data_IF_387823321601
#
_entry.id   IF_387823321601
#
_cell.length_a   1.000
_cell.length_b   1.000
_cell.length_c   1.000
_cell.angle_alpha   90.00
_cell.angle_beta   90.00
_cell.angle_gamma   90.00
#
_symmetry.space_group_name_H-M   'P 1'
#
loop_
_entity.id
_entity.type
_entity.pdbx_description
1 polymer ?
#
# COMPACT_ATOMS: atom_id res chain seq x y z
N UNK A 1 -6.37 -15.18 3.61
CA UNK A 1 -5.09 -15.41 2.46
C UNK A 1 -4.41 -16.56 3.25
N UNK A 2 -3.84 -18.08 2.56
CA UNK A 2 -2.67 -18.36 3.35
C UNK A 2 -1.25 -18.46 2.45
N UNK A 3 -0.21 -17.98 3.00
CA UNK A 3 0.79 -17.65 2.69
C UNK A 3 1.42 -19.20 2.20
N UNK A 4 1.89 -19.04 1.01
CA UNK A 4 2.24 -20.14 0.06
C UNK A 4 4.16 -20.25 -0.02
N UNK A 5 4.87 -21.14 0.98
CA UNK A 5 6.32 -21.14 0.61
C UNK A 5 6.72 -21.91 -0.75
N UNK A 6 7.00 -21.03 -1.84
CA UNK A 6 7.05 -21.49 -2.99
C UNK A 6 8.97 -21.34 -2.73
N UNK A 7 9.47 -22.34 -2.73
CA UNK A 7 11.17 -22.77 -3.26
C UNK A 7 11.50 -21.62 -4.33
N UNK A 8 10.54 -21.55 -5.52
CA UNK A 8 11.55 -21.12 -7.14
C UNK A 8 11.22 -19.41 -6.83
N UNK A 9 10.15 -18.83 -5.52
CA UNK A 9 10.59 -17.42 -5.56
C UNK A 9 11.49 -16.93 -4.38
N UNK A 10 12.17 -17.76 -3.62
CA UNK A 10 13.24 -17.62 -2.56
C UNK A 10 14.11 -17.02 -3.34
N UNK A 11 14.88 -17.39 -4.54
CA UNK A 11 16.11 -16.35 -4.79
C UNK A 11 15.48 -14.57 -5.21
N UNK A 12 14.26 -15.02 -6.24
CA UNK A 12 14.10 -13.23 -6.30
C UNK A 12 13.51 -12.42 -5.30
N UNK A 13 13.08 -13.21 -4.05
CA UNK A 13 12.50 -12.11 -3.18
C UNK A 13 13.48 -12.28 -2.32
N UNK A 14 14.58 -13.05 -2.09
CA UNK A 14 15.74 -12.78 -1.22
C UNK A 14 16.50 -11.25 -1.80
N UNK A 15 16.53 -11.23 -2.93
CA UNK A 15 17.86 -9.99 -4.15
C UNK A 15 16.70 -9.02 -3.55
N UNK A 16 15.30 -8.98 -4.22
CA UNK A 16 14.32 -8.04 -3.08
C UNK A 16 14.34 -7.35 -1.78
N UNK A 17 14.47 -7.96 -1.34
CA UNK A 17 13.99 -7.76 0.27
C UNK A 17 15.41 -7.49 1.57
N UNK A 18 16.44 -7.73 0.80
CA UNK A 18 17.72 -6.90 1.31
C UNK A 18 18.43 -6.04 0.40
N UNK A 19 17.35 -5.56 -0.60
CA UNK A 19 17.28 -4.25 -0.92
C UNK A 19 18.70 -4.24 -1.83
N UNK A 20 18.43 -3.50 -3.30
CA UNK A 20 19.70 -3.18 -3.88
C UNK A 20 20.42 -1.72 -3.90
N UNK A 21 21.30 -1.96 -3.80
CA UNK A 21 22.09 -0.45 -3.97
C UNK A 21 22.47 0.04 -5.18
N UNK A 22 21.43 1.27 -6.00
CA UNK A 22 21.91 2.15 -6.89
C UNK A 22 21.68 3.36 -6.39
N UNK A 23 23.17 4.31 -7.10
CA UNK A 23 23.83 5.56 -6.78
C UNK A 23 23.46 6.44 -5.58
N UNK A 24 21.90 7.07 -5.23
CA UNK A 24 21.27 7.58 -4.65
C UNK A 24 20.01 7.00 -4.16
N UNK A 25 19.81 6.07 -4.14
CA UNK A 25 18.64 5.10 -3.93
C UNK A 25 18.67 3.48 -3.53
N UNK A 26 18.24 2.87 -2.66
CA UNK A 26 17.78 1.29 -2.25
C UNK A 26 16.56 1.10 -2.80
N UNK A 27 16.58 0.29 -4.06
CA UNK A 27 15.19 -0.44 -4.53
C UNK A 27 15.10 -1.60 -3.34
N UNK A 28 13.89 -1.74 -3.19
CA UNK A 28 13.33 -3.09 -2.43
C UNK A 28 12.17 -3.56 -2.75
N UNK A 29 11.91 -4.48 -2.53
CA UNK A 29 10.39 -5.35 -2.90
C UNK A 29 10.30 -6.49 -2.39
N UNK A 30 9.16 -7.48 -2.94
CA UNK A 30 8.61 -8.74 -1.92
C UNK A 30 8.20 -9.67 -2.93
N UNK A 31 7.83 -10.80 -3.27
CA UNK A 31 7.28 -11.41 -4.15
C UNK A 31 6.89 -12.64 -3.31
N UNK A 32 5.48 -12.71 -3.08
CA UNK A 32 5.11 -13.35 -2.27
C UNK A 32 3.67 -14.49 -3.10
N UNK A 33 3.58 -15.76 -2.47
CA UNK A 33 2.27 -16.20 -3.09
C UNK A 33 1.62 -17.23 -2.27
N UNK A 34 0.23 -16.43 -2.52
CA UNK A 34 -0.86 -16.72 -2.00
C UNK A 34 -1.72 -18.04 -2.02
N UNK A 35 -2.53 -18.13 -1.29
CA UNK A 35 -3.88 -19.43 -1.56
C UNK A 35 -5.04 -19.22 -1.40
N UNK A 36 -5.79 -18.68 -2.50
CA UNK A 36 -7.30 -17.89 -2.23
C UNK A 36 -8.14 -18.59 -1.69
N UNK A 37 -7.53 -19.67 -1.00
CA UNK A 37 -8.52 -20.21 -0.10
C UNK A 37 -8.65 -19.52 1.11
N UNK A 38 -10.55 -19.57 1.42
CA UNK A 38 -10.94 -18.87 3.03
C UNK A 38 -10.16 -19.06 4.09
N UNK A 39 -9.32 -17.95 4.87
CA UNK A 39 -8.83 -18.28 6.11
C UNK A 39 -9.78 -18.12 7.35
N UNK A 40 -9.19 -18.36 8.33
CA UNK A 40 -10.95 -17.96 9.39
C UNK A 40 -10.64 -16.34 9.42
N UNK A 41 -9.45 -15.62 9.49
CA UNK A 41 -9.35 -14.33 9.27
C UNK A 41 -10.37 -13.23 8.62
N UNK A 42 -9.94 -13.99 7.09
CA UNK A 42 -11.00 -13.83 6.02
C UNK A 42 -12.31 -13.09 6.12
N UNK A 43 -12.86 -14.40 6.68
CA UNK A 43 -14.68 -14.29 7.70
C UNK A 43 -15.00 -13.09 7.64
N UNK A 44 -13.92 -12.34 8.64
CA UNK A 44 -13.90 -11.13 9.45
C UNK A 44 -14.20 -10.16 8.56
N UNK A 45 -13.62 -9.91 7.40
CA UNK A 45 -12.95 -8.92 6.07
C UNK A 45 -14.14 -8.90 5.53
N UNK A 46 -14.73 -10.50 5.47
CA UNK A 46 -15.89 -10.36 4.42
C UNK A 46 -17.31 -10.35 4.89
N UNK A 47 -17.54 -10.58 6.23
CA UNK A 47 -18.01 -9.84 6.64
C UNK A 47 -18.16 -8.45 7.00
N UNK A 48 -17.48 -7.67 7.11
CA UNK A 48 -16.88 -6.26 6.90
C UNK A 48 -17.48 -5.23 5.39
N UNK A 49 -17.19 -6.23 4.47
CA UNK A 49 -17.82 -6.03 2.70
C UNK A 49 -18.98 -6.36 2.75
N UNK A 50 -19.26 -7.25 3.30
CA UNK A 50 -21.08 -7.23 3.17
C UNK A 50 -21.41 -6.42 3.57
N UNK A 51 -21.51 -6.16 5.04
CA UNK A 51 -22.13 -4.81 5.83
C UNK A 51 -21.99 -3.18 5.44
N UNK A 52 -20.84 -3.00 4.63
CA UNK A 52 -20.69 -2.11 3.75
C UNK A 52 -21.64 -2.26 2.66
N UNK A 53 -21.50 -3.05 1.58
CA UNK A 53 -22.49 -3.50 0.70
C UNK A 53 -23.42 -3.11 0.88
N UNK A 54 -24.44 -3.74 1.79
CA UNK A 54 -25.53 -3.58 2.42
C UNK A 54 -26.10 -1.84 2.97
N UNK A 55 -25.22 -1.19 3.50
CA UNK A 55 -25.03 0.32 3.70
C UNK A 55 -25.32 1.03 2.61
N UNK A 56 -24.42 0.93 1.56
CA UNK A 56 -24.30 1.91 0.18
C UNK A 56 -25.81 1.42 -0.14
N UNK A 57 -26.08 0.05 -0.69
CA UNK A 57 -27.87 -0.01 -1.43
C UNK A 57 -28.70 0.50 -0.62
N UNK A 58 -28.78 0.51 1.15
CA UNK A 58 -29.89 1.42 1.65
C UNK A 58 -29.52 3.19 1.78
N UNK A 59 -28.22 3.47 1.24
CA UNK A 59 -27.97 4.93 1.21
C UNK A 59 -28.71 5.30 -0.13
N UNK A 60 -28.18 4.37 -0.60
CA UNK A 60 -28.62 5.08 -2.81
C UNK A 60 -30.00 4.76 -2.49
N UNK A 61 -30.90 4.71 -1.61
CA UNK A 61 -32.68 4.28 -2.18
C UNK A 61 -32.92 3.13 -2.80
N UNK A 62 -32.15 2.50 -2.96
CA UNK A 62 -31.89 1.18 -4.65
C UNK A 62 -33.06 -0.28 -4.32
N UNK A 63 -33.71 -0.54 -3.29
CA UNK A 63 -34.66 -0.54 -2.49
C UNK A 63 -35.96 -0.70 -3.57
N UNK A 64 -35.79 0.11 -4.53
CA UNK A 64 -36.67 0.32 -5.44
C UNK A 64 -36.33 -0.61 -6.97
N UNK A 65 -37.18 -1.52 -7.46
CA UNK A 65 -36.99 -2.46 -8.91
C UNK A 65 -36.63 -1.74 -10.22
N UNK A 66 -36.55 -0.04 -10.12
CA UNK A 66 -36.81 0.45 -11.28
C UNK A 66 -35.34 1.40 -11.48
N UNK A 67 -34.65 1.38 -10.61
CA UNK A 67 -33.46 2.39 -10.04
C UNK A 67 -31.74 1.42 -10.64
N UNK A 68 -32.41 0.12 -10.21
CA UNK A 68 -30.99 -1.11 -10.66
C UNK A 68 -29.93 -1.07 -11.44
N UNK A 69 -30.71 -0.21 -12.71
CA UNK A 69 -29.56 -0.22 -14.02
C UNK A 69 -28.95 1.11 -13.83
N UNK A 70 -28.77 2.13 -13.29
CA UNK A 70 -28.09 3.41 -13.29
C UNK A 70 -27.04 3.75 -12.18
N UNK A 71 -27.46 2.47 -10.78
CA UNK A 71 -26.61 3.10 -9.66
C UNK A 71 -25.14 2.18 -9.26
N UNK A 72 -25.02 1.02 -10.64
CA UNK A 72 -23.98 0.41 -10.06
C UNK A 72 -22.57 1.62 -10.27
N UNK A 73 -22.17 2.01 -9.59
CA UNK A 73 -20.80 2.81 -9.54
C UNK A 73 -19.82 1.62 -9.99
N UNK A 74 -19.33 1.85 -11.28
CA UNK A 74 -18.77 0.58 -11.79
C UNK A 74 -16.85 1.37 -11.00
N UNK A 75 -16.56 0.76 -10.12
CA UNK A 75 -15.30 0.67 -9.17
C UNK A 75 -14.69 -0.18 -10.58
N UNK A 76 -13.46 0.52 -10.42
CA UNK A 76 -12.21 -0.64 -11.35
C UNK A 76 -11.97 -1.72 -11.48
N UNK A 77 -12.41 -2.26 -10.10
CA UNK A 77 -12.27 -3.83 -9.87
C UNK A 77 -14.02 -4.38 -10.08
N UNK A 78 -14.94 -3.78 -10.39
CA UNK A 78 -16.55 -3.93 -10.86
C UNK A 78 -17.33 -4.27 -9.82
N UNK A 79 -18.41 -3.56 -10.11
CA UNK A 79 -19.87 -2.93 -9.03
C UNK A 79 -20.06 -4.32 -7.56
N UNK A 80 -19.56 -3.21 -6.29
CA UNK A 80 -20.30 -3.97 -5.27
C UNK A 80 -21.24 -4.80 -4.73
N UNK A 81 -22.38 -4.38 -5.64
CA UNK A 81 -23.09 -5.59 -5.14
C UNK A 81 -22.70 -7.33 -5.96
N UNK A 82 -22.10 -7.41 -6.77
CA UNK A 82 -21.67 -8.66 -7.64
C UNK A 82 -20.65 -9.63 -6.15
N UNK A 83 -21.69 -10.55 -6.02
CA UNK A 83 -20.46 -11.32 -4.76
C UNK A 83 -19.15 -11.96 -5.73
N UNK A 84 -18.84 -11.68 -7.00
CA UNK A 84 -17.25 -11.92 -7.48
C UNK A 84 -16.75 -10.70 -7.17
N UNK A 85 -16.92 -9.31 -7.16
CA UNK A 85 -16.29 -8.14 -6.88
C UNK A 85 -15.73 -7.92 -5.46
N UNK A 86 -16.74 -8.69 -4.15
CA UNK A 86 -16.62 -8.34 -3.56
C UNK A 86 -15.64 -9.91 -2.83
N UNK A 87 -16.08 -11.09 -3.09
CA UNK A 87 -14.50 -11.90 -2.69
C UNK A 87 -13.05 -11.62 -3.38
N UNK A 88 -13.19 -10.94 -4.56
CA UNK A 88 -12.23 -9.98 -5.08
C UNK A 88 -11.45 -9.61 -3.83
N UNK A 89 -12.40 -8.31 -3.49
CA UNK A 89 -12.16 -7.23 -3.06
C UNK A 89 -11.88 -7.90 -1.62
N UNK A 90 -12.26 -9.37 -0.78
CA UNK A 90 -11.66 -9.23 0.70
C UNK A 90 -10.25 -10.45 0.13
N UNK A 91 -10.18 -11.31 -0.99
CA UNK A 91 -8.78 -11.75 -1.15
C UNK A 91 -7.82 -10.33 -1.68
N UNK A 92 -7.88 -8.86 -1.85
CA UNK A 92 -6.93 -7.93 -2.30
C UNK A 92 -6.65 -7.52 -1.03
N UNK A 93 -7.49 -7.64 0.41
CA UNK A 93 -6.94 -7.01 1.52
C UNK A 93 -6.58 -7.93 2.70
N UNK A 94 -6.99 -9.31 2.68
CA UNK A 94 -7.03 -9.68 2.89
C UNK A 94 -4.92 -10.55 2.43
N UNK A 95 -4.55 -10.22 1.44
CA UNK A 95 -3.39 -10.46 0.83
C UNK A 95 -2.36 -8.93 1.51
N UNK A 96 -2.92 -8.12 1.32
CA UNK A 96 -2.30 -7.44 1.90
C UNK A 96 -2.24 -7.16 3.63
N UNK A 97 -3.08 -7.56 4.17
CA UNK A 97 -3.17 -7.58 5.46
C UNK A 97 -2.17 -8.97 6.19
N UNK A 98 -1.77 -9.90 5.08
CA UNK A 98 -1.00 -11.20 5.23
C UNK A 98 0.72 -10.46 5.25
N UNK A 99 0.84 -9.64 3.86
CA UNK A 99 1.89 -9.23 3.69
C UNK A 99 2.52 -8.46 4.52
N UNK A 100 2.00 -7.11 5.11
CA UNK A 100 2.26 -6.17 6.17
C UNK A 100 1.25 -6.59 7.27
N UNK A 101 1.77 -7.15 8.03
CA UNK A 101 1.36 -8.08 9.65
C UNK A 101 0.91 -6.54 10.45
N UNK A 102 2.00 -5.52 10.62
CA UNK A 102 1.45 -4.65 10.75
C UNK A 102 0.80 -3.06 11.02
N UNK A 103 0.14 -3.84 9.96
CA UNK A 103 -0.86 -2.70 8.69
C UNK A 103 -2.30 -3.19 9.07
N UNK A 104 -3.28 -2.23 9.19
CA UNK A 104 -4.78 -2.75 9.03
C UNK A 104 -5.27 -2.20 8.02
N UNK A 105 -5.79 -3.17 6.85
CA UNK A 105 -6.62 -2.75 5.58
C UNK A 105 -7.73 -2.91 5.37
N UNK A 106 -8.01 -3.34 6.54
CA UNK A 106 -10.17 -3.38 6.19
C UNK A 106 -11.04 -2.31 6.14
N UNK A 107 -9.98 -1.11 6.09
CA UNK A 107 -10.96 0.02 5.75
C UNK A 107 -11.22 0.35 4.35
N UNK A 108 -10.04 -0.43 3.38
CA UNK A 108 -10.14 -0.02 2.00
C UNK A 108 -11.21 -0.69 1.42
N UNK A 109 -11.55 -0.09 0.47
CA UNK A 109 -12.98 -0.38 -0.43
C UNK A 109 -12.26 -0.49 -2.27
N UNK A 110 -13.64 -0.50 -3.20
CA UNK A 110 -13.47 -1.27 -4.27
C UNK A 110 -12.71 -0.08 -5.22
N UNK A 111 -12.61 1.40 -4.41
CA UNK A 111 -12.32 2.61 -5.72
C UNK A 111 -10.41 2.07 -5.46
N UNK A 112 -9.86 2.01 -4.33
CA UNK A 112 -8.65 1.62 -3.65
C UNK A 112 -7.82 1.07 -4.71
N UNK A 113 -8.15 -0.07 -5.60
CA UNK A 113 -7.75 -1.25 -6.09
C UNK A 113 -8.32 -0.54 -8.01
N UNK A 114 -6.89 -0.80 -8.71
CA UNK A 114 -7.43 -0.76 -10.20
C UNK A 114 -7.11 -2.46 -10.69
N UNK A 115 -8.12 -2.55 -11.63
CA UNK A 115 -8.08 -3.25 -12.50
C UNK A 115 -7.04 -3.23 -13.56
N UNK A 116 -5.59 -3.76 -14.13
CA UNK A 116 -5.01 -3.85 -15.15
C UNK A 116 -5.18 -4.19 -16.53
N UNK A 117 -5.96 -3.45 -17.74
CA UNK A 117 -6.03 -3.64 -18.60
C UNK A 117 -4.96 -4.76 -19.66
N UNK A 118 -3.82 -4.49 -19.77
CA UNK A 118 -2.91 -4.70 -20.33
C UNK A 118 -1.71 -5.64 -19.42
N UNK A 119 -1.90 -6.76 -19.77
CA UNK A 119 -0.36 -7.25 -18.84
C UNK A 119 0.99 -6.91 -19.26
N UNK A 120 0.98 -6.70 -20.80
CA UNK A 120 2.49 -6.13 -21.81
C UNK A 120 3.11 -4.57 -20.65
N UNK A 121 1.94 -4.38 -20.45
CA UNK A 121 2.32 -2.58 -19.79
C UNK A 121 2.09 -2.86 -18.61
N UNK A 122 2.11 -3.82 -18.16
CA UNK A 122 2.46 -4.18 -16.34
C UNK A 122 3.65 -4.80 -16.59
N UNK A 123 4.36 -5.18 -17.32
CA UNK A 123 5.52 -6.03 -17.54
C UNK A 123 5.88 -4.87 -17.59
N UNK A 124 6.04 -4.41 -18.94
CA UNK A 124 6.93 -2.79 -19.22
C UNK A 124 7.14 -2.29 -18.01
N UNK A 125 6.48 -2.17 -17.17
CA UNK A 125 6.60 -1.09 -15.97
C UNK A 125 6.88 -1.59 -14.97
N UNK A 126 6.92 -3.14 -14.72
CA UNK A 126 7.77 -3.68 -13.47
C UNK A 126 9.41 -3.70 -14.21
N UNK A 127 9.69 -4.24 -15.75
CA UNK A 127 11.12 -4.05 -16.23
C UNK A 127 11.42 -2.69 -16.19
N UNK A 128 10.65 -1.36 -15.81
CA UNK A 128 11.30 -0.53 -16.24
C UNK A 128 11.80 0.27 -15.16
N UNK A 129 10.97 -0.05 -14.04
CA UNK A 129 11.32 0.10 -12.49
C UNK A 129 12.30 -0.98 -12.13
N UNK A 130 12.41 -2.12 -12.37
CA UNK A 130 13.74 -2.94 -11.93
C UNK A 130 15.04 -3.02 -12.78
N UNK A 131 14.92 -2.57 -13.59
CA UNK A 131 16.29 -2.20 -14.89
C UNK A 131 17.53 -2.07 -14.12
N UNK A 132 17.52 -0.92 -12.60
CA UNK A 132 18.34 -1.15 -12.36
C UNK A 132 19.63 -1.92 -11.15
N UNK A 133 17.87 -3.10 -11.06
CA UNK A 133 18.32 -4.07 -10.70
C UNK A 133 18.71 -5.55 -11.39
N UNK A 134 18.60 -5.30 -12.50
CA UNK A 134 18.99 -6.28 -13.91
C UNK A 134 20.45 -5.61 -13.94
N UNK A 135 20.86 -4.36 -13.98
CA UNK A 135 22.44 -3.68 -14.30
C UNK A 135 22.87 -3.82 -12.88
N UNK A 136 22.93 -4.49 -11.56
CA UNK A 136 23.18 -5.41 -10.88
C UNK A 136 23.38 -6.28 -10.87
N UNK A 137 22.37 -7.01 -11.11
CA UNK A 137 22.24 -8.44 -10.93
C UNK A 137 21.74 -9.18 -12.36
N UNK A 138 22.65 -9.18 -13.09
CA UNK A 138 22.35 -9.77 -14.78
C UNK A 138 21.84 -10.95 -14.99
N UNK A 139 20.49 -10.78 -15.71
CA UNK A 139 20.01 -11.91 -15.53
C UNK A 139 18.63 -11.73 -14.44
N UNK A 140 18.34 -10.98 -13.18
CA UNK A 140 17.24 -11.15 -12.86
C UNK A 140 15.92 -10.88 -13.17
N UNK A 141 15.66 -10.21 -14.46
CA UNK A 141 14.56 -10.08 -15.00
C UNK A 141 14.02 -11.17 -15.74
N UNK A 142 15.03 -11.96 -16.47
CA UNK A 142 14.65 -12.74 -16.93
C UNK A 142 14.49 -14.08 -16.03
N UNK A 143 15.34 -14.35 -14.98
CA UNK A 143 14.61 -15.06 -14.16
C UNK A 143 13.06 -15.44 -13.62
N UNK A 144 13.37 -13.91 -13.14
CA UNK A 144 11.82 -12.97 -12.31
C UNK A 144 10.90 -13.96 -13.95
N UNK A 145 10.77 -13.52 -14.70
CA UNK A 145 9.73 -14.20 -15.39
C UNK A 145 9.32 -15.27 -16.36
N UNK A 146 10.73 -15.82 -16.07
CA UNK A 146 10.67 -17.57 -16.23
C UNK A 146 9.97 -18.18 -15.01
N UNK A 147 9.99 -17.69 -13.70
CA UNK A 147 9.80 -18.33 -12.78
C UNK A 147 7.76 -17.80 -12.33
N UNK A 148 7.64 -16.77 -13.04
CA UNK A 148 6.22 -16.58 -13.09
C UNK A 148 5.66 -16.76 -14.10
N UNK A 149 6.08 -17.22 -14.86
CA UNK A 149 5.38 -18.04 -15.88
C UNK A 149 5.20 -19.45 -15.52
N UNK A 150 5.81 -20.04 -15.23
CA UNK A 150 6.26 -21.15 -15.13
C UNK A 150 5.16 -21.87 -13.64
N UNK A 151 4.81 -20.61 -12.57
CA UNK A 151 4.47 -21.04 -11.15
C UNK A 151 2.83 -20.29 -11.31
N UNK A 152 2.80 -19.09 -12.18
CA UNK A 152 1.59 -18.18 -12.30
C UNK A 152 1.05 -17.73 -13.47
N UNK A 153 1.39 -18.54 -14.85
CA UNK A 153 0.83 -18.36 -15.88
C UNK A 153 0.24 -16.98 -15.88
N UNK A 154 1.31 -16.20 -15.62
CA UNK A 154 1.26 -14.80 -15.70
C UNK A 154 -0.12 -14.41 -16.85
N UNK A 155 0.28 -14.75 -18.39
CA UNK A 155 -0.56 -14.42 -19.33
C UNK A 155 -2.44 -14.98 -19.36
N UNK A 156 -2.38 -15.88 -18.41
CA UNK A 156 -3.72 -15.74 -18.44
C UNK A 156 -4.48 -15.82 -16.88
N UNK A 157 -3.31 -14.67 -16.33
CA UNK A 157 -3.57 -14.32 -14.76
C UNK A 157 -4.20 -13.10 -15.13
N UNK A 158 -5.59 -12.50 -14.05
CA UNK A 158 -5.81 -11.09 -13.76
C UNK A 158 -4.81 -10.45 -12.93
N UNK A 159 -4.35 -9.06 -13.28
CA UNK A 159 -3.94 -7.96 -12.39
C UNK A 159 -4.45 -7.05 -11.98
N UNK A 160 -4.49 -6.56 -10.73
CA UNK A 160 -4.81 -5.96 -10.06
C UNK A 160 -3.57 -4.89 -9.64
N UNK A 161 -4.22 -3.46 -9.16
CA UNK A 161 -2.72 -2.68 -8.65
C UNK A 161 -3.38 -2.06 -7.50
N UNK A 162 -2.88 -2.05 -6.44
CA UNK A 162 -2.88 -1.07 -5.18
C UNK A 162 -2.24 -0.01 -5.06
N UNK A 163 -2.97 1.52 -5.33
CA UNK A 163 -2.39 2.96 -5.67
C UNK A 163 -2.43 3.32 -4.36
N UNK A 164 -1.45 3.06 -2.96
CA UNK A 164 -1.71 3.78 -1.89
C UNK A 164 -1.84 5.59 -2.14
N UNK A 165 -2.51 5.90 -0.99
CA UNK A 165 -2.35 7.41 -0.83
C UNK A 165 -1.38 7.92 -0.63
N UNK A 166 -0.46 8.48 -1.35
CA UNK A 166 0.46 8.86 -0.96
C UNK A 166 0.92 9.90 0.08
N UNK A 167 -0.20 10.98 0.55
CA UNK A 167 -0.15 11.39 1.85
C UNK A 167 -0.53 10.72 2.86
N UNK A 168 -1.25 9.95 3.03
CA UNK A 168 -2.05 9.54 4.25
C UNK A 168 -1.09 8.12 4.22
N UNK A 169 -0.73 7.28 2.86
CA UNK A 169 -0.35 5.93 3.99
C UNK A 169 1.42 5.90 3.85
N UNK A 170 1.99 5.42 5.35
CA UNK A 170 2.90 5.52 6.13
C UNK A 170 4.22 4.53 5.03
N UNK A 171 3.27 3.58 4.44
CA UNK A 171 3.97 2.91 2.84
C UNK A 171 4.94 3.97 2.06
N UNK A 172 3.85 5.10 1.59
CA UNK A 172 4.46 5.70 0.59
C UNK A 172 5.27 6.78 1.51
N UNK A 173 5.49 7.16 2.18
CA UNK A 173 6.63 7.84 3.11
C UNK A 173 8.51 7.68 2.37
N UNK A 174 8.69 8.50 1.43
CA UNK A 174 9.98 8.57 1.07
C UNK A 174 10.26 7.77 0.09
N UNK A 175 9.31 6.95 -0.47
CA UNK A 175 9.11 6.69 -1.82
C UNK A 175 9.86 7.16 -2.98
N UNK A 176 10.34 6.85 -3.72
CA UNK A 176 10.49 7.54 -5.17
C UNK A 176 9.89 6.84 -6.14
N UNK A 177 9.33 5.57 -6.03
CA UNK A 177 8.36 5.45 -6.85
C UNK A 177 7.95 3.68 -6.69
N UNK A 178 6.38 3.56 -6.24
CA UNK A 178 6.53 1.78 -5.54
C UNK A 178 5.41 1.25 -6.82
N UNK A 179 4.99 0.00 -7.00
CA UNK A 179 4.01 -0.18 -7.69
C UNK A 179 3.40 -1.56 -6.54
N UNK A 180 2.61 -1.93 -6.45
CA UNK A 180 2.08 -3.13 -5.54
C UNK A 180 0.82 -4.27 -6.07
N UNK A 181 1.29 -5.16 -6.79
CA UNK A 181 0.33 -5.76 -8.19
C UNK A 181 -0.03 -6.97 -7.81
N UNK A 182 -1.23 -7.37 -7.50
CA UNK A 182 -2.20 -8.47 -7.60
C UNK A 182 -2.05 -9.01 -8.68
N UNK A 183 -1.45 -10.70 -8.66
CA UNK A 183 -1.61 -11.45 -10.31
C UNK A 183 -2.26 -12.13 -9.68
N UNK A 184 -3.67 -12.58 -10.35
CA UNK A 184 -4.58 -13.73 -9.61
C UNK A 184 -4.76 -14.49 -10.78
N UNK A 185 -4.19 -15.75 -10.61
CA UNK A 185 -4.48 -17.10 -11.47
C UNK A 185 -5.65 -17.78 -10.50
N UNK A 186 -7.12 -17.85 -11.69
CA UNK A 186 -8.01 -18.27 -11.16
C UNK A 186 -8.85 -19.94 -10.99
N UNK A 187 -7.70 -20.51 -11.94
CA UNK A 187 -7.65 -21.76 -12.17
C UNK A 187 -6.77 -22.61 -11.50
N UNK A 188 -5.64 -21.90 -10.91
CA UNK A 188 -5.01 -22.36 -9.19
C UNK A 188 -5.41 -21.74 -8.14
N UNK A 189 -6.38 -20.92 -7.74
CA UNK A 189 -6.83 -20.12 -7.19
C UNK A 189 -5.55 -19.30 -6.50
N UNK A 190 -4.87 -18.84 -6.68
CA UNK A 190 -3.49 -18.52 -5.97
C UNK A 190 -3.41 -17.18 -6.67
N UNK A 191 -3.39 -16.41 -5.36
CA UNK A 191 -2.72 -14.27 -5.66
C UNK A 191 -1.25 -14.51 -5.35
N UNK A 192 -0.40 -13.97 -6.55
CA UNK A 192 1.06 -13.62 -6.57
C UNK A 192 1.03 -12.33 -5.66
N UNK A 193 1.37 -11.57 -5.05
CA UNK A 193 1.35 -10.26 -4.39
C UNK A 193 2.86 -9.94 -4.90
N UNK A 194 3.21 -8.69 -5.85
CA UNK A 194 4.48 -8.38 -5.89
C UNK A 194 4.38 -6.98 -6.44
N UNK A 195 5.05 -6.63 -4.60
CA UNK A 195 5.35 -4.89 -4.59
C UNK A 195 6.93 -4.80 -4.56
N UNK A 196 7.13 -3.45 -5.25
CA UNK A 196 8.29 -2.93 -4.96
C UNK A 196 8.60 -1.39 -4.89
N UNK A 197 9.71 -1.09 -4.45
CA UNK A 197 9.60 0.66 -4.19
C UNK A 197 10.75 1.03 -4.02
N UNK A 198 11.45 1.89 -4.74
CA UNK A 198 12.68 2.89 -4.02
C UNK A 198 12.77 3.78 -3.17
N UNK A 199 13.66 3.77 -2.55
CA UNK A 199 13.74 4.50 -1.36
C UNK A 199 15.23 5.31 -1.56
N UNK A 200 14.76 6.59 -1.73
CA UNK A 200 16.31 7.74 -1.31
C UNK A 200 16.86 7.50 -0.38
N UNK A 201 18.37 7.42 -0.22
CA UNK A 201 19.04 7.06 0.56
C UNK A 201 19.25 8.80 1.68
N UNK A 202 19.05 8.38 2.85
CA UNK A 202 18.62 9.73 3.83
C UNK A 202 20.47 9.90 3.71
N UNK A 203 20.60 11.29 2.94
CA UNK A 203 22.07 11.97 2.85
C UNK A 203 22.33 12.53 4.46
N UNK A 204 23.36 11.48 5.20
CA UNK A 204 23.46 12.26 6.95
C UNK A 204 23.89 13.45 6.15
N UNK A 205 23.21 14.57 6.03
CA UNK A 205 23.59 15.68 6.75
C UNK A 205 24.22 15.55 8.18
N UNK A 206 25.52 15.73 8.19
CA UNK A 206 26.03 15.69 9.74
C UNK A 206 26.27 17.75 9.83
N UNK A 207 24.57 17.21 10.51
CA UNK A 207 23.95 18.47 11.21
C UNK A 207 23.12 18.12 12.17
N UNK A 208 23.86 17.78 12.97
CA UNK A 208 23.92 17.94 14.17
C UNK A 208 24.88 18.31 14.99
N UNK A 209 24.96 19.93 15.66
CA UNK A 209 24.41 20.25 16.46
C UNK A 209 23.52 21.36 16.47
N UNK A 210 23.00 22.00 17.18
CA UNK A 210 22.25 23.34 17.37
C UNK A 210 20.86 22.86 16.71
N UNK A 211 19.93 22.63 17.57
CA UNK A 211 18.42 22.85 17.53
C UNK A 211 17.64 22.17 18.56
N UNK A 212 18.56 21.64 19.65
CA UNK A 212 17.41 21.35 20.89
C UNK A 212 17.95 22.14 21.93
N UNK A 213 17.08 23.15 22.23
CA UNK A 213 16.76 24.31 23.14
C UNK A 213 16.01 24.53 22.71
N UNK A 214 14.48 24.97 23.70
CA UNK A 214 14.10 25.13 24.77
C UNK A 214 12.77 24.49 24.95
N UNK A 215 12.36 23.13 25.51
CA UNK A 215 11.13 23.38 26.50
C UNK A 215 11.73 23.10 27.83
N UNK A 216 11.13 22.99 28.67
CA UNK A 216 11.60 23.45 30.38
C UNK A 216 12.50 24.79 30.77
N UNK A 217 11.75 25.80 31.25
CA UNK A 217 11.27 25.47 32.53
C UNK A 217 10.12 26.89 33.39
N UNK A 218 8.65 26.45 33.36
CA UNK A 218 8.03 27.25 34.48
C UNK A 218 8.48 27.22 35.75
N UNK A 219 9.28 28.09 36.09
CA UNK A 219 9.62 28.65 37.49
C UNK A 219 8.87 29.62 37.80
N UNK A 220 7.60 29.32 38.57
CA UNK A 220 7.00 30.85 39.47
C UNK A 220 7.57 30.80 40.71
N UNK A 221 7.94 32.11 40.63
CA UNK A 221 8.42 32.82 41.54
C UNK A 221 7.32 34.21 41.76
N UNK A 222 6.62 34.19 43.02
CA UNK A 222 5.98 35.41 43.71
C UNK A 222 6.58 36.17 44.58
N UNK A 223 5.96 37.41 44.88
CA UNK A 223 6.54 38.34 45.89
C UNK A 223 7.79 38.91 45.52
N UNK A 224 7.42 40.66 45.64
CA UNK A 224 7.33 41.73 46.33
C UNK A 224 7.29 42.79 46.37
N UNK A 225 6.06 43.57 46.26
CA UNK A 225 5.77 45.33 46.45
C UNK A 225 7.34 45.82 46.40
N UNK A 226 7.43 46.70 45.28
CA UNK A 226 7.57 48.45 46.34
C UNK A 226 6.88 49.72 45.11
N UNK A 227 6.02 50.30 45.51
CA UNK A 227 5.80 51.87 44.98
C UNK A 227 6.98 52.85 45.27
N UNK A 228 7.31 53.24 44.05
CA UNK A 228 7.78 54.51 44.35
C UNK A 228 7.23 55.96 43.30
N UNK A 229 6.37 56.48 43.91
CA UNK A 229 5.71 57.92 43.53
C UNK A 229 6.76 58.77 43.10
N UNK A 230 6.57 59.66 41.80
CA UNK A 230 6.87 60.76 41.93
C UNK A 230 7.04 61.38 40.72
N UNK A 231 6.04 61.98 39.68
CA UNK A 231 5.67 63.83 39.90
C UNK A 231 5.90 64.44 38.54
N UNK A 232 5.56 64.80 37.70
CA UNK A 232 5.41 66.48 37.83
C UNK A 232 6.46 66.63 36.47
N UNK A 233 5.82 67.35 34.99
CA UNK A 233 6.16 68.79 34.65
C UNK A 233 5.66 68.86 33.35
N UNK A 234 4.70 69.80 33.31
CA UNK A 234 3.70 70.39 32.87
C UNK A 234 4.87 71.02 31.45
N UNK A 235 3.81 71.15 30.27
CA UNK A 235 4.19 72.32 29.39
C UNK A 235 3.30 72.02 28.25
N UNK A 236 2.37 73.42 28.72
CA UNK A 236 1.43 74.59 28.22
C UNK A 236 1.00 74.55 26.20
#
# INVERSE_FOLDING_TARGET
MKFLQLPELVSIDEVLRTGVEVEDMKIYGRLEAYSCKMASSDKKIAKEVDEKCTEQLLESGALSPQSFGSFTGTSPIGPIAESATRKLLVNLISTLNASFADYDFRTLGPNDFMRELSGDMVMSNINSSLMPVEDQHPGFLEHLWNIMNEIGDFREAEVYSYVPDMESDPLSMRQLWSFNYFIYNKKEKRMFFFAAWARRHVRSTSFDDEEERDEEEYEFVMDEEEAVEDEDEERF
#
